data_IF_237081315583
#
_entry.id   IF_237081315583
#
_cell.length_a   1.000
_cell.length_b   1.000
_cell.length_c   1.000
_cell.angle_alpha   90.00
_cell.angle_beta   90.00
_cell.angle_gamma   90.00
#
_symmetry.space_group_name_H-M   'P 1'
#
loop_
_entity.id
_entity.type
_entity.pdbx_description
1 polymer ?
#
# COMPACT_ATOMS: atom_id res chain seq x y z
N UNK A 1 4.59 1.84 -1.20
CA UNK A 1 3.24 2.83 -1.89
C UNK A 1 2.43 1.76 -2.28
N UNK A 2 1.40 2.11 -3.04
CA UNK A 2 -0.11 1.33 -3.03
C UNK A 2 0.00 1.16 -4.85
N UNK A 3 0.23 -0.07 -5.19
CA UNK A 3 -0.34 -0.37 -6.97
C UNK A 3 -1.30 -0.12 -7.11
N UNK A 4 -2.21 0.18 -6.32
CA UNK A 4 -3.98 0.92 -6.92
C UNK A 4 -3.70 1.45 -7.75
N UNK A 5 -3.24 2.97 -7.25
CA UNK A 5 -3.14 3.61 -7.90
C UNK A 5 -3.28 3.12 -9.39
N UNK A 6 -2.25 3.07 -9.91
CA UNK A 6 -2.27 2.39 -11.22
C UNK A 6 -3.48 2.07 -12.41
N UNK A 7 -4.13 1.41 -11.42
CA UNK A 7 -5.29 0.75 -11.90
C UNK A 7 -6.56 1.86 -12.32
N UNK A 8 -6.50 2.75 -11.52
CA UNK A 8 -7.81 4.29 -11.43
C UNK A 8 -7.24 5.64 -11.63
N UNK A 9 -6.45 5.90 -12.71
CA UNK A 9 -5.83 6.96 -12.75
C UNK A 9 -6.70 8.28 -12.60
N UNK A 10 -6.43 8.94 -11.81
CA UNK A 10 -7.48 10.62 -11.68
C UNK A 10 -8.73 10.08 -11.00
N UNK A 11 -8.73 8.78 -9.91
CA UNK A 11 -9.65 8.74 -9.41
C UNK A 11 -9.50 8.51 -7.69
N UNK A 12 -10.22 9.15 -6.65
CA UNK A 12 -10.18 8.62 -5.89
C UNK A 12 -10.27 7.38 -5.46
N UNK A 13 -9.66 6.79 -4.38
CA UNK A 13 -9.69 5.13 -4.37
C UNK A 13 -10.26 5.39 -2.52
N UNK A 14 -11.29 3.98 -2.44
CA UNK A 14 -11.58 4.11 -1.01
C UNK A 14 -11.09 2.59 -1.05
N UNK A 15 -10.28 2.45 -0.06
CA UNK A 15 -9.82 0.93 0.30
C UNK A 15 -10.04 0.37 2.28
N UNK A 16 -11.01 -0.51 1.93
CA UNK A 16 -11.60 -1.03 3.33
C UNK A 16 -10.68 -2.10 3.31
N UNK A 17 -10.43 -2.62 4.28
CA UNK A 17 -9.50 -3.34 4.61
C UNK A 17 -9.83 -3.88 6.36
N UNK A 18 -8.94 -4.97 7.46
CA UNK A 18 -8.98 -5.16 8.07
C UNK A 18 -7.42 -5.03 8.81
N UNK A 19 -6.96 -5.12 10.28
CA UNK A 19 -5.65 -5.33 10.90
C UNK A 19 -5.22 -6.96 10.77
N UNK A 20 -4.46 -6.90 9.82
CA UNK A 20 -3.75 -8.51 9.93
C UNK A 20 -3.66 -9.19 11.33
N UNK A 21 -3.37 -8.08 12.41
CA UNK A 21 -2.86 -8.66 13.63
C UNK A 21 -4.56 -8.76 14.84
N UNK A 22 -4.99 -7.86 14.45
CA UNK A 22 -6.25 -7.72 15.34
C UNK A 22 -7.54 -7.84 15.17
N UNK A 23 -7.92 -7.35 13.30
CA UNK A 23 -8.81 -7.46 12.61
C UNK A 23 -9.65 -6.59 12.94
N UNK A 24 -9.25 -5.64 13.10
CA UNK A 24 -10.02 -4.23 13.42
C UNK A 24 -9.83 -3.27 12.21
N UNK A 25 -11.29 -2.60 11.86
CA UNK A 25 -11.01 -1.80 10.22
C UNK A 25 -10.11 -0.75 10.16
N UNK A 26 -9.78 -1.11 8.81
CA UNK A 26 -8.83 0.13 8.38
C UNK A 26 -9.12 0.79 7.35
N UNK A 27 -9.40 2.16 7.11
CA UNK A 27 -10.02 3.06 6.08
C UNK A 27 -8.77 3.30 5.57
N UNK A 28 -8.33 3.79 4.50
CA UNK A 28 -7.54 4.43 3.68
C UNK A 28 -8.03 5.09 2.52
N UNK A 29 -8.16 6.47 2.00
CA UNK A 29 -8.64 7.44 1.00
C UNK A 29 -7.69 7.77 0.17
N UNK A 30 -7.07 7.91 -1.23
CA UNK A 30 -5.87 7.59 -1.83
C UNK A 30 -6.76 8.60 -3.27
N UNK A 31 -5.76 9.52 -3.55
CA UNK A 31 -5.83 9.55 -4.59
C UNK A 31 -4.36 10.05 -6.00
N UNK A 32 -4.24 9.03 -7.07
CA UNK A 32 -2.69 8.84 -7.72
C UNK A 32 -1.63 8.60 -6.36
N UNK A 33 -1.06 9.06 -6.84
CA UNK A 33 0.46 9.76 -5.72
C UNK A 33 -0.08 9.59 -4.20
N UNK A 34 -0.74 10.60 -3.42
CA UNK A 34 -1.72 11.02 -2.75
C UNK A 34 -2.11 10.42 -1.74
N UNK A 35 -2.15 9.95 -0.37
CA UNK A 35 -3.17 9.51 0.82
C UNK A 35 -3.22 10.40 1.55
N UNK A 36 -4.71 10.59 1.14
CA UNK A 36 -5.17 11.82 1.73
C UNK A 36 -5.91 11.69 3.20
N UNK A 37 -6.50 10.21 3.48
CA UNK A 37 -6.91 9.75 5.00
C UNK A 37 -6.93 8.21 4.97
N UNK A 38 -5.91 7.87 6.37
CA UNK A 38 -5.88 6.83 7.19
C UNK A 38 -6.34 6.96 8.08
N UNK A 39 -7.27 5.48 8.72
CA UNK A 39 -7.78 5.72 9.62
C UNK A 39 -7.66 4.17 10.43
N UNK A 40 -7.21 3.61 11.29
CA UNK A 40 -6.38 4.53 12.44
C UNK A 40 -5.07 4.90 11.78
N UNK A 41 -4.93 6.26 12.31
CA UNK A 41 -3.58 6.98 11.72
C UNK A 41 -2.27 6.16 11.82
N UNK A 42 -2.34 5.28 12.70
CA UNK A 42 -1.32 4.22 13.41
C UNK A 42 -0.90 2.89 12.56
N UNK A 43 -1.72 2.93 11.13
CA UNK A 43 -2.10 1.72 10.45
C UNK A 43 -0.60 1.67 9.36
N UNK A 44 -0.35 0.66 9.52
CA UNK A 44 1.14 0.10 9.15
C UNK A 44 0.93 -0.92 7.58
N UNK A 45 1.64 -1.10 6.92
CA UNK A 45 1.85 -1.64 5.82
C UNK A 45 3.04 -2.80 5.68
N UNK A 46 2.61 -3.92 5.78
CA UNK A 46 3.36 -4.94 6.00
C UNK A 46 4.16 -5.56 4.43
N UNK A 47 5.18 -5.79 4.63
CA UNK A 47 5.27 -6.41 3.39
C UNK A 47 6.92 -7.44 3.28
N UNK A 48 6.65 -9.00 3.35
CA UNK A 48 7.60 -9.44 3.02
C UNK A 48 8.32 -9.60 1.75
N UNK A 49 9.81 -9.26 2.41
CA UNK A 49 11.11 -9.21 1.16
C UNK A 49 11.63 -10.36 0.99
N UNK A 50 11.61 -10.81 -0.26
CA UNK A 50 12.16 -11.86 -0.80
C UNK A 50 13.86 -10.88 -0.81
N UNK A 51 14.60 -11.23 0.51
CA UNK A 51 15.62 -10.87 0.43
C UNK A 51 16.77 -11.73 -0.56
N UNK A 52 16.56 -13.30 -1.07
CA UNK A 52 17.69 -13.07 -1.88
C UNK A 52 17.58 -12.67 -3.26
N UNK A 53 16.62 -12.32 -3.63
CA UNK A 53 15.92 -11.92 -5.14
C UNK A 53 16.82 -10.42 -4.69
N UNK A 54 16.57 -9.94 -3.69
CA UNK A 54 16.96 -8.48 -3.29
C UNK A 54 18.20 -7.98 -3.35
N UNK A 55 19.08 -8.70 -2.75
CA UNK A 55 20.51 -9.28 -2.69
C UNK A 55 20.79 -9.21 -4.42
N UNK A 56 20.39 -10.05 -5.17
CA UNK A 56 20.83 -10.61 -6.58
C UNK A 56 20.06 -9.13 -7.73
N UNK A 57 19.70 -8.05 -7.09
CA UNK A 57 19.30 -6.98 -7.99
C UNK A 57 17.86 -8.01 -8.86
N UNK A 58 17.23 -9.11 -8.58
CA UNK A 58 16.28 -9.52 -9.64
C UNK A 58 14.68 -9.23 -9.12
N UNK A 59 14.75 -7.88 -8.39
CA UNK A 59 13.72 -7.41 -7.88
C UNK A 59 14.05 -5.92 -8.47
N UNK A 60 12.99 -5.39 -9.57
CA UNK A 60 13.11 -4.30 -9.66
C UNK A 60 12.24 -3.45 -8.53
N UNK A 61 12.17 -2.67 -8.18
CA UNK A 61 10.85 -1.89 -7.28
C UNK A 61 10.63 -0.86 -7.99
N UNK A 62 9.45 -1.04 -8.46
CA UNK A 62 9.32 0.43 -9.38
C UNK A 62 9.68 1.68 -9.56
N UNK A 63 10.58 1.88 -10.66
CA UNK A 63 11.38 2.56 -10.63
C UNK A 63 10.85 3.62 -11.61
N UNK A 64 9.84 4.64 -11.46
CA UNK A 64 9.23 5.26 -11.81
C UNK A 64 10.25 6.68 -11.66
#
# INVERSE_FOLDING_TARGET
MLAVRWLFPRKEIHIETRCLDCGDPIRIRMRDDEILEVDPPTAVGHMNLPFAKVLTGAVSWGAG
#
